data_IF_466405887844
#
_entry.id   IF_466405887844
#
_cell.length_a   1.000
_cell.length_b   1.000
_cell.length_c   1.000
_cell.angle_alpha   90.00
_cell.angle_beta   90.00
_cell.angle_gamma   90.00
#
_symmetry.space_group_name_H-M   'P 1'
#
loop_
_entity.id
_entity.type
_entity.pdbx_description
1 polymer ?
#
# COMPACT_ATOMS: atom_id res chain seq x y z
N UNK A 1 -39.85 -3.49 16.31
CA UNK A 1 -40.77 -3.33 15.37
C UNK A 1 -39.49 -4.41 14.30
N UNK A 2 -39.95 -5.31 13.72
CA UNK A 2 -39.08 -6.23 13.10
C UNK A 2 -38.79 -5.49 12.20
N UNK A 3 -37.22 -5.70 11.54
CA UNK A 3 -37.31 -4.84 10.39
C UNK A 3 -37.75 -5.92 8.86
N UNK A 4 -38.90 -5.94 8.86
CA UNK A 4 -39.03 -6.09 6.87
C UNK A 4 -38.19 -6.87 6.32
N UNK A 5 -37.91 -8.35 5.64
CA UNK A 5 -37.44 -8.40 5.09
C UNK A 5 -36.86 -7.56 3.86
N UNK A 6 -35.77 -7.45 3.05
CA UNK A 6 -35.77 -6.84 1.84
C UNK A 6 -36.07 -7.48 0.58
N UNK A 7 -35.99 -9.09 0.82
CA UNK A 7 -36.13 -9.94 -0.10
C UNK A 7 -37.87 -10.82 0.23
N UNK A 8 -38.61 -11.52 -0.65
CA UNK A 8 -39.33 -12.21 -0.38
C UNK A 8 -39.69 -13.26 -1.93
N UNK A 9 -40.35 -14.04 -1.17
CA UNK A 9 -40.61 -15.44 -2.05
C UNK A 9 -42.19 -15.12 -2.83
N UNK A 10 -42.31 -15.24 -4.02
CA UNK A 10 -43.17 -15.59 -4.77
C UNK A 10 -43.26 -16.26 -6.17
N UNK A 11 -43.81 -16.80 -6.76
CA UNK A 11 -44.36 -17.13 -7.53
C UNK A 11 -43.19 -18.35 -8.24
N UNK A 12 -42.98 -19.30 -6.92
CA UNK A 12 -41.94 -20.07 -7.47
C UNK A 12 -40.15 -19.57 -7.18
N UNK A 13 -40.01 -18.32 -7.17
CA UNK A 13 -38.67 -17.52 -6.86
C UNK A 13 -38.69 -16.57 -5.79
N UNK A 14 -37.42 -16.14 -5.40
CA UNK A 14 -36.71 -14.98 -4.91
C UNK A 14 -37.21 -13.39 -5.51
N UNK A 15 -37.85 -12.87 -4.80
CA UNK A 15 -37.73 -11.28 -5.28
C UNK A 15 -37.04 -10.35 -4.48
N UNK A 16 -36.71 -9.12 -4.71
CA UNK A 16 -36.55 -8.36 -3.99
C UNK A 16 -36.55 -6.69 -4.74
N UNK A 17 -37.23 -5.65 -3.75
CA UNK A 17 -37.85 -4.63 -3.93
C UNK A 17 -36.98 -3.70 -5.38
N UNK A 18 -37.13 -2.95 -5.81
CA UNK A 18 -36.33 -1.98 -6.82
C UNK A 18 -36.82 -0.71 -6.67
N UNK A 19 -35.82 0.31 -6.72
CA UNK A 19 -36.08 1.41 -6.85
C UNK A 19 -35.47 2.14 -8.12
N UNK A 20 -35.80 2.78 -8.73
CA UNK A 20 -35.26 2.80 -9.86
C UNK A 20 -35.90 4.84 -10.34
N UNK A 21 -34.76 5.66 -10.83
CA UNK A 21 -34.38 6.85 -10.87
C UNK A 21 -35.04 7.15 -12.14
N UNK A 22 -35.76 8.27 -11.98
CA UNK A 22 -36.05 8.81 -13.67
C UNK A 22 -35.22 9.82 -13.78
N UNK A 23 -34.94 10.46 -15.47
CA UNK A 23 -34.88 11.42 -15.43
C UNK A 23 -35.26 12.75 -14.76
N UNK A 24 -36.08 12.88 -14.38
CA UNK A 24 -36.56 13.71 -13.73
C UNK A 24 -36.29 13.70 -12.43
N UNK A 25 -35.63 12.84 -11.80
CA UNK A 25 -35.30 12.60 -10.23
C UNK A 25 -36.44 12.37 -9.27
N UNK A 26 -37.16 11.66 -9.96
CA UNK A 26 -38.63 10.81 -9.22
C UNK A 26 -37.88 9.72 -9.07
N UNK A 27 -38.98 8.89 -7.71
CA UNK A 27 -38.06 7.53 -7.84
C UNK A 27 -39.22 6.54 -7.83
N UNK A 28 -39.08 5.46 -9.21
CA UNK A 28 -39.81 4.82 -9.12
C UNK A 28 -39.75 3.10 -8.84
N UNK A 29 -41.00 2.59 -8.00
CA UNK A 29 -41.15 1.48 -7.38
C UNK A 29 -41.40 0.29 -7.76
N UNK A 30 -40.31 -1.16 -8.27
CA UNK A 30 -40.96 -1.83 -8.82
C UNK A 30 -40.11 -3.13 -7.63
N UNK A 31 -40.19 -4.40 -8.51
CA UNK A 31 -39.79 -5.71 -7.89
C UNK A 31 -38.87 -6.29 -9.01
N UNK A 32 -37.82 -7.23 -8.65
CA UNK A 32 -36.85 -8.10 -9.39
C UNK A 32 -37.09 -9.61 -8.93
N UNK A 33 -37.53 -10.26 -9.92
CA UNK A 33 -37.53 -11.88 -9.30
C UNK A 33 -36.51 -12.43 -10.31
N UNK A 34 -36.30 -13.70 -9.99
CA UNK A 34 -35.94 -15.02 -10.74
C UNK A 34 -34.24 -15.02 -10.04
N UNK A 35 -34.23 -15.09 -8.66
CA UNK A 35 -33.45 -15.57 -7.94
C UNK A 35 -33.46 -16.71 -7.34
N UNK A 36 -32.64 -17.62 -7.04
CA UNK A 36 -32.84 -19.40 -6.64
C UNK A 36 -32.82 -19.09 -5.19
N UNK A 37 -32.22 -17.97 -4.05
CA UNK A 37 -32.24 -17.73 -2.72
C UNK A 37 -32.32 -16.75 -2.51
N UNK A 38 -33.19 -16.44 -1.33
CA UNK A 38 -32.93 -15.05 -0.14
C UNK A 38 -31.73 -14.60 -0.44
N UNK A 39 -30.31 -15.35 -0.17
CA UNK A 39 -29.06 -14.45 -0.29
C UNK A 39 -29.06 -13.58 -1.65
N UNK A 40 -29.25 -14.61 -2.85
CA UNK A 40 -29.54 -13.48 -3.75
C UNK A 40 -29.69 -12.68 -4.14
N UNK A 41 -31.42 -12.65 -3.48
CA UNK A 41 -32.29 -11.31 -4.00
C UNK A 41 -32.08 -10.61 -2.90
N UNK A 42 -31.21 -10.53 -1.78
CA UNK A 42 -30.55 -9.30 -0.81
C UNK A 42 -29.46 -9.11 -1.42
N UNK A 43 -28.43 -9.51 -1.86
CA UNK A 43 -26.97 -9.27 -2.35
C UNK A 43 -27.95 -8.03 -3.67
N UNK A 44 -28.43 -8.54 -4.68
CA UNK A 44 -28.99 -7.94 -6.09
C UNK A 44 -29.80 -6.96 -5.34
N UNK A 45 -30.09 -6.56 -4.35
CA UNK A 45 -31.19 -5.55 -3.68
C UNK A 45 -30.12 -4.60 -3.13
N UNK A 46 -29.23 -4.74 -2.65
CA UNK A 46 -28.19 -4.27 -1.66
C UNK A 46 -27.43 -2.95 -2.67
N UNK A 47 -26.86 -4.17 -3.81
CA UNK A 47 -26.03 -3.91 -5.51
C UNK A 47 -27.55 -2.89 -6.22
N UNK A 48 -28.34 -2.73 -6.32
CA UNK A 48 -29.38 -2.01 -6.62
C UNK A 48 -29.62 -0.72 -5.78
N UNK A 49 -29.37 -0.68 -4.68
CA UNK A 49 -29.78 0.53 -3.81
C UNK A 49 -28.45 1.31 -3.57
N UNK A 50 -27.18 0.39 -3.94
CA UNK A 50 -26.11 1.12 -4.45
C UNK A 50 -25.99 1.95 -5.53
N UNK A 51 -26.42 1.45 -6.78
CA UNK A 51 -26.95 1.85 -8.03
C UNK A 51 -27.63 3.08 -8.16
N UNK A 52 -28.51 2.72 -7.09
CA UNK A 52 -29.32 3.99 -7.27
C UNK A 52 -29.19 5.44 -6.43
N UNK A 53 -28.14 4.97 -5.42
CA UNK A 53 -27.70 6.11 -4.15
C UNK A 53 -26.45 6.88 -5.25
N UNK A 54 -25.58 6.15 -6.18
CA UNK A 54 -24.66 6.75 -7.14
C UNK A 54 -26.00 7.67 -7.65
N UNK A 55 -26.59 7.15 -8.84
CA UNK A 55 -27.02 7.76 -9.77
C UNK A 55 -28.34 9.49 -8.92
N UNK A 56 -28.55 8.86 -7.82
CA UNK A 56 -29.25 9.94 -7.09
C UNK A 56 -28.02 11.18 -6.78
N UNK A 57 -26.96 11.04 -6.65
CA UNK A 57 -25.77 12.02 -6.33
C UNK A 57 -24.78 12.34 -7.13
N UNK A 58 -24.55 11.45 -8.33
CA UNK A 58 -24.29 12.12 -9.57
C UNK A 58 -25.45 13.27 -10.58
N UNK A 59 -26.91 12.86 -10.34
CA UNK A 59 -28.02 13.67 -10.64
C UNK A 59 -28.14 14.66 -9.55
N UNK A 60 -27.43 15.02 -8.62
CA UNK A 60 -27.09 15.94 -7.45
C UNK A 60 -26.48 16.80 -7.71
N UNK A 61 -25.25 16.34 -8.51
CA UNK A 61 -24.22 17.06 -8.84
C UNK A 61 -24.11 17.40 -10.26
N UNK A 62 -24.71 16.99 -10.88
CA UNK A 62 -24.86 17.20 -12.87
C UNK A 62 -26.24 18.46 -12.27
N UNK A 63 -27.43 18.51 -11.66
CA UNK A 63 -28.15 19.32 -11.74
C UNK A 63 -28.53 20.28 -11.08
N UNK A 64 -27.93 20.68 -10.01
CA UNK A 64 -27.96 21.89 -8.65
C UNK A 64 -26.78 22.43 -8.78
N UNK A 65 -27.25 23.59 -8.81
CA UNK A 65 -26.33 24.86 -8.06
C UNK A 65 -25.39 24.81 -7.30
N UNK A 66 -23.92 24.27 -8.04
CA UNK A 66 -22.57 23.87 -7.57
C UNK A 66 -22.59 24.53 -6.38
N UNK A 67 -23.11 25.82 -6.21
CA UNK A 67 -22.96 27.10 -5.27
C UNK A 67 -23.58 26.43 -3.75
N UNK A 68 -24.60 25.41 -3.82
CA UNK A 68 -24.76 24.86 -2.62
C UNK A 68 -24.43 23.14 -2.52
N UNK A 69 -23.34 23.01 -2.94
CA UNK A 69 -22.90 21.81 -2.78
C UNK A 69 -22.02 21.92 -1.06
N UNK A 70 -22.58 20.82 -0.37
CA UNK A 70 -22.17 20.88 1.09
C UNK A 70 -20.36 20.10 0.88
N UNK A 71 -19.49 20.38 1.96
CA UNK A 71 -18.40 19.74 2.00
C UNK A 71 -18.13 18.28 2.17
N UNK A 72 -19.10 17.32 2.52
CA UNK A 72 -18.72 16.56 3.41
C UNK A 72 -19.73 15.27 1.49
N UNK A 73 -20.94 16.02 1.62
CA UNK A 73 -21.03 15.77 -0.01
C UNK A 73 -20.20 15.51 -1.06
N UNK A 74 -19.49 16.64 -1.00
CA UNK A 74 -18.64 16.49 -2.25
C UNK A 74 -17.49 15.55 -1.92
N UNK A 75 -16.85 15.51 -1.09
CA UNK A 75 -15.98 14.57 -0.54
C UNK A 75 -16.44 12.96 -0.73
N UNK A 76 -17.20 12.35 -0.28
CA UNK A 76 -18.14 11.41 -0.56
C UNK A 76 -17.97 11.05 -1.97
N UNK A 77 -18.40 12.19 -2.81
CA UNK A 77 -18.90 11.86 -4.44
C UNK A 77 -17.60 11.76 -5.22
N UNK A 78 -16.49 12.84 -5.11
CA UNK A 78 -15.12 12.65 -4.98
C UNK A 78 -14.52 11.12 -4.87
N UNK A 79 -14.62 10.88 -3.84
CA UNK A 79 -14.04 9.46 -3.43
C UNK A 79 -14.08 8.58 -4.14
N UNK A 80 -16.24 8.08 -3.98
CA UNK A 80 -16.55 7.16 -4.79
C UNK A 80 -16.89 7.65 -6.36
N UNK A 81 -17.12 8.16 -6.82
CA UNK A 81 -17.13 8.57 -8.63
C UNK A 81 -15.95 8.87 -9.33
N UNK A 82 -14.89 9.50 -8.60
CA UNK A 82 -13.35 10.19 -8.48
C UNK A 82 -12.44 9.80 -8.61
N UNK A 83 -11.87 9.90 -7.52
CA UNK A 83 -11.01 9.25 -6.61
C UNK A 83 -10.59 7.65 -6.71
N UNK A 84 -11.53 7.02 -6.62
CA UNK A 84 -11.52 5.46 -6.54
C UNK A 84 -11.39 4.75 -8.15
N UNK A 85 -11.63 5.70 -9.08
CA UNK A 85 -11.40 5.12 -10.30
C UNK A 85 -10.11 5.20 -10.85
N UNK A 86 -9.30 6.05 -9.81
CA UNK A 86 -7.71 6.65 -10.19
C UNK A 86 -6.94 5.36 -10.02
N UNK A 87 -7.12 4.71 -8.78
CA UNK A 87 -6.38 4.18 -7.90
C UNK A 87 -6.29 3.13 -7.26
N UNK A 88 -5.32 2.27 -6.85
CA UNK A 88 -5.42 0.91 -6.17
C UNK A 88 -5.83 0.99 -5.14
N UNK A 89 -6.14 -0.47 -4.74
CA UNK A 89 -7.05 -0.68 -3.83
C UNK A 89 -6.80 -0.32 -2.60
N UNK A 90 -5.20 -0.71 -2.49
CA UNK A 90 -4.53 0.09 -1.46
C UNK A 90 -4.42 1.51 -1.04
N UNK A 91 -4.67 2.24 -2.34
CA UNK A 91 -4.83 3.69 -1.98
C UNK A 91 -5.99 4.27 -2.06
N UNK A 92 -7.50 3.77 -2.53
CA UNK A 92 -8.72 3.92 -1.82
C UNK A 92 -8.68 3.43 -0.50
N UNK A 93 -8.26 2.34 0.11
CA UNK A 93 -8.34 1.72 1.39
C UNK A 93 -7.83 3.53 2.24
N UNK A 94 -6.70 3.68 1.78
CA UNK A 94 -6.25 4.74 2.34
C UNK A 94 -6.97 5.91 2.90
N UNK A 95 -7.49 6.40 1.18
CA UNK A 95 -8.42 7.50 1.31
C UNK A 95 -9.79 7.21 1.95
N UNK A 96 -10.56 6.14 2.16
CA UNK A 96 -11.37 5.56 2.88
C UNK A 96 -11.38 6.11 3.93
N UNK A 97 -10.00 5.47 5.09
CA UNK A 97 -9.71 5.41 6.52
C UNK A 97 -9.77 7.41 6.64
N UNK A 98 -9.01 8.26 5.59
CA UNK A 98 -8.66 9.37 5.39
C UNK A 98 -10.62 9.97 5.87
N UNK A 99 -10.95 9.98 4.91
CA UNK A 99 -12.26 10.78 5.01
C UNK A 99 -13.04 10.08 6.48
N UNK A 100 -13.17 9.03 6.43
CA UNK A 100 -14.27 8.44 7.00
C UNK A 100 -13.99 8.13 8.52
N UNK A 101 -13.07 7.78 8.82
CA UNK A 101 -12.80 7.68 9.87
C UNK A 101 -11.62 9.07 10.91
N UNK A 102 -10.94 10.00 9.44
CA UNK A 102 -10.06 10.76 10.09
C UNK A 102 -10.96 12.64 9.67
N UNK A 103 -11.28 12.81 8.67
CA UNK A 103 -12.05 13.76 8.24
C UNK A 103 -13.23 14.19 8.73
N UNK A 104 -14.25 13.34 8.43
CA UNK A 104 -15.67 13.54 8.88
C UNK A 104 -15.69 13.62 10.22
N UNK A 105 -15.52 12.62 11.32
CA UNK A 105 -15.48 12.79 12.33
C UNK A 105 -14.97 14.09 12.80
N UNK A 106 -14.09 14.50 12.47
CA UNK A 106 -13.33 15.66 13.17
C UNK A 106 -13.75 16.83 12.71
N UNK A 107 -14.98 17.29 11.44
CA UNK A 107 -15.10 18.27 10.84
C UNK A 107 -16.07 18.80 12.05
N UNK A 108 -16.36 19.78 12.72
CA UNK A 108 -17.25 20.35 13.77
C UNK A 108 -18.79 21.18 13.14
N UNK A 109 -18.53 21.40 11.77
CA UNK A 109 -19.34 21.72 11.11
C UNK A 109 -19.75 21.80 9.52
N UNK A 110 -20.59 20.93 8.69
CA UNK A 110 -20.15 20.62 7.70
C UNK A 110 -21.04 22.27 6.63
N UNK A 111 -19.97 22.74 5.64
CA UNK A 111 -20.42 23.92 5.31
C UNK A 111 -20.64 23.91 4.22
N UNK A 112 -21.28 25.06 2.99
CA UNK A 112 -20.83 24.51 1.74
C UNK A 112 -19.34 24.98 1.39
N UNK A 113 -19.07 24.14 0.44
CA UNK A 113 -18.02 23.84 -0.41
C UNK A 113 -17.29 25.20 -0.59
N UNK A 114 -18.25 25.99 -1.36
CA UNK A 114 -17.54 27.31 -1.60
C UNK A 114 -17.12 28.50 -0.97
N UNK A 115 -17.87 27.62 0.43
CA UNK A 115 -17.20 29.11 1.79
C UNK A 115 -16.30 28.13 2.89
N UNK A 116 -15.58 27.03 1.97
CA UNK A 116 -14.45 26.59 2.96
C UNK A 116 -13.24 26.97 2.38
N UNK A 117 -12.76 28.29 3.79
CA UNK A 117 -11.51 28.54 3.88
C UNK A 117 -10.41 27.98 3.99
N UNK A 118 -8.21 29.03 4.46
CA UNK A 118 -7.77 28.52 4.93
C UNK A 118 -8.08 28.12 6.26
N UNK A 119 -8.71 29.35 7.22
CA UNK A 119 -8.72 29.28 8.46
C UNK A 119 -9.37 27.44 8.99
N UNK A 120 -10.52 27.80 8.12
CA UNK A 120 -11.66 26.33 8.34
C UNK A 120 -11.00 25.31 8.45
N UNK A 121 -10.12 24.66 7.23
CA UNK A 121 -9.32 24.12 6.79
C UNK A 121 -7.62 23.66 7.96
N UNK A 122 -7.50 24.83 8.19
CA UNK A 122 -6.28 24.91 9.37
C UNK A 122 -6.61 24.06 10.68
N UNK A 123 -8.07 24.86 11.10
CA UNK A 123 -8.07 24.18 12.65
C UNK A 123 -9.32 22.75 12.21
N UNK A 124 -9.62 22.22 11.21
CA UNK A 124 -9.37 20.77 10.90
C UNK A 124 -8.57 20.26 11.02
N UNK A 125 -6.87 20.45 10.30
CA UNK A 125 -6.22 19.81 10.24
C UNK A 125 -4.82 19.78 11.39
N UNK A 126 -5.34 21.32 12.05
CA UNK A 126 -4.68 21.16 13.48
C UNK A 126 -5.27 20.33 14.38
N UNK A 127 -6.34 20.15 14.34
CA UNK A 127 -7.14 18.80 15.31
C UNK A 127 -6.26 17.41 14.64
N UNK A 128 -6.65 17.19 13.85
CA UNK A 128 -6.54 15.78 13.41
C UNK A 128 -4.67 15.71 13.85
N UNK A 129 -3.74 16.88 13.73
CA UNK A 129 -2.50 16.44 14.22
C UNK A 129 -2.19 16.31 15.54
N UNK A 130 -3.10 17.26 16.45
CA UNK A 130 -2.57 16.89 17.81
C UNK A 130 -2.37 14.86 18.48
N UNK A 131 -2.98 14.59 17.53
CA UNK A 131 -2.76 13.18 18.05
C UNK A 131 -1.73 12.60 17.35
N UNK A 132 -1.45 12.94 16.15
CA UNK A 132 -0.40 12.60 15.09
C UNK A 132 -0.34 13.48 13.65
N UNK A 133 1.06 14.31 13.87
CA UNK A 133 1.24 15.20 12.81
C UNK A 133 1.27 14.11 11.55
N UNK A 134 1.64 13.15 11.57
CA UNK A 134 1.43 11.99 10.16
C UNK A 134 -0.23 11.88 9.77
N UNK A 135 -0.58 12.05 10.89
CA UNK A 135 -2.54 12.02 10.00
C UNK A 135 -3.03 13.27 9.91
N UNK A 136 -2.58 14.60 10.48
CA UNK A 136 -2.87 16.33 9.67
C UNK A 136 -2.50 16.17 8.12
N UNK A 137 -0.95 15.90 7.94
CA UNK A 137 -0.07 16.00 6.62
C UNK A 137 -0.42 14.58 5.51
N UNK A 138 -1.40 14.05 5.64
CA UNK A 138 -1.88 12.46 5.50
C UNK A 138 -3.54 13.34 4.83
N UNK A 139 -3.97 14.00 6.04
CA UNK A 139 -5.46 14.40 5.41
C UNK A 139 -5.26 15.45 4.53
N UNK A 140 -4.60 16.25 4.90
CA UNK A 140 -3.51 17.25 3.87
C UNK A 140 -3.80 17.50 2.22
N UNK A 141 -2.77 16.41 2.69
CA UNK A 141 -2.51 15.84 0.98
C UNK A 141 -3.81 15.05 0.46
N UNK A 142 -4.59 14.32 0.99
CA UNK A 142 -6.23 13.54 0.00
C UNK A 142 -6.90 14.73 -0.52
N UNK A 143 -6.81 15.91 1.26
CA UNK A 143 -8.04 17.11 0.77
C UNK A 143 -7.03 18.25 -0.68
N UNK A 144 -6.31 18.13 -0.39
CA UNK A 144 -5.11 19.07 -1.77
C UNK A 144 -6.07 17.81 -2.92
N UNK A 145 -5.96 16.63 -3.03
CA UNK A 145 -5.97 16.23 -4.23
C UNK A 145 -7.96 16.26 -4.44
N UNK A 146 -8.46 16.33 -3.59
CA UNK A 146 -9.64 16.43 -3.41
C UNK A 146 -10.39 17.94 -4.05
N UNK A 147 -9.66 18.99 -3.60
CA UNK A 147 -9.84 20.39 -3.70
C UNK A 147 -9.36 20.87 -5.11
N UNK A 148 -7.96 20.28 -5.60
CA UNK A 148 -7.42 20.58 -6.69
C UNK A 148 -8.48 20.29 -7.84
N UNK A 149 -9.55 18.41 -7.79
CA UNK A 149 -10.71 18.70 -8.91
C UNK A 149 -11.57 19.33 -8.22
N UNK A 150 -12.02 19.74 -7.01
CA UNK A 150 -13.09 20.44 -6.85
C UNK A 150 -12.91 21.74 -8.18
N UNK A 151 -11.94 22.62 -8.12
CA UNK A 151 -11.36 23.01 -8.73
C UNK A 151 -11.70 22.65 -10.61
N UNK A 152 -11.01 21.95 -10.92
CA UNK A 152 -11.30 21.31 -12.22
C UNK A 152 -12.57 21.62 -12.86
N UNK A 153 -13.73 20.94 -11.67
CA UNK A 153 -14.89 20.30 -11.98
C UNK A 153 -15.83 22.17 -11.82
N UNK A 154 -15.53 23.21 -11.10
CA UNK A 154 -15.73 24.21 -11.27
C UNK A 154 -16.37 24.72 -9.97
N UNK A 155 -16.66 23.67 -9.33
CA UNK A 155 -17.00 23.73 -7.97
C UNK A 155 -16.29 24.90 -7.06
N UNK A 156 -15.27 25.11 -7.04
CA UNK A 156 -15.04 26.38 -6.55
C UNK A 156 -13.35 27.17 -7.20
N UNK A 157 -13.50 28.27 -6.87
CA UNK A 157 -12.34 29.09 -7.76
C UNK A 157 -11.19 28.95 -7.48
N UNK A 158 -11.22 28.06 -6.01
CA UNK A 158 -9.65 28.49 -5.85
C UNK A 158 -9.54 27.46 -4.51
N UNK A 159 -8.33 26.22 -4.59
CA UNK A 159 -8.38 25.34 -3.65
C UNK A 159 -7.27 26.14 -2.59
N UNK A 160 -7.66 26.27 -1.53
CA UNK A 160 -7.00 26.56 0.01
C UNK A 160 -6.38 25.40 0.91
N UNK A 161 -5.90 24.36 0.31
CA UNK A 161 -5.08 23.80 0.98
C UNK A 161 -4.01 24.40 1.15
N UNK A 162 -2.69 24.31 -0.09
CA UNK A 162 -1.74 24.88 -0.19
C UNK A 162 -1.73 25.97 0.54
N UNK A 163 -2.43 26.83 1.18
CA UNK A 163 -2.04 27.45 1.95
C UNK A 163 -2.31 27.43 3.60
N UNK A 164 -2.70 26.03 3.77
CA UNK A 164 -2.63 25.49 4.93
C UNK A 164 -0.89 24.98 5.67
N UNK A 165 -1.44 25.51 6.90
CA UNK A 165 0.18 24.68 7.94
C UNK A 165 0.59 23.26 7.49
N UNK A 166 1.96 22.94 7.38
CA UNK A 166 2.08 22.09 7.27
C UNK A 166 2.75 21.67 8.66
N UNK A 167 2.97 20.82 9.29
CA UNK A 167 3.29 20.11 10.32
C UNK A 167 4.84 19.00 10.15
N UNK A 168 5.72 19.73 10.58
CA UNK A 168 7.03 18.79 10.86
C UNK A 168 6.62 17.32 11.23
N UNK A 169 6.91 16.92 10.54
CA UNK A 169 7.28 15.43 10.70
C UNK A 169 8.79 14.73 11.59
N UNK A 170 8.84 14.35 11.94
CA UNK A 170 10.23 13.94 12.19
C UNK A 170 10.77 12.69 11.99
N UNK A 171 11.89 12.48 11.17
CA UNK A 171 11.80 11.94 9.96
C UNK A 171 12.36 10.87 10.48
N UNK A 172 11.83 9.32 10.22
CA UNK A 172 12.20 7.93 11.01
C UNK A 172 13.48 8.28 10.72
N UNK A 173 14.39 7.52 12.18
CA UNK A 173 15.36 7.17 12.12
C UNK A 173 15.22 5.69 11.44
N UNK A 174 15.45 5.03 10.24
CA UNK A 174 16.18 4.28 9.91
C UNK A 174 17.34 3.50 10.62
N UNK A 175 17.38 2.20 11.43
CA UNK A 175 18.18 1.84 12.21
C UNK A 175 18.67 0.67 11.07
N UNK A 176 20.20 1.13 10.91
CA UNK A 176 21.12 0.41 9.83
C UNK A 176 21.97 -0.23 11.52
N UNK A 177 22.36 -1.58 10.67
CA UNK A 177 23.26 -2.12 11.44
C UNK A 177 25.09 -1.92 11.36
N UNK A 178 25.74 -2.08 12.00
CA UNK A 178 27.03 -2.03 11.49
C UNK A 178 27.54 -3.31 10.94
N UNK A 179 28.66 -3.00 10.46
CA UNK A 179 29.43 -4.48 9.85
C UNK A 179 29.18 -5.73 11.23
N UNK A 180 29.53 -5.15 12.66
CA UNK A 180 29.65 -6.39 13.33
C UNK A 180 28.17 -6.72 13.65
N UNK A 181 27.32 -5.86 13.98
CA UNK A 181 25.34 -6.41 14.20
C UNK A 181 24.94 -6.88 13.01
N UNK A 182 25.45 -6.83 11.61
CA UNK A 182 25.19 -7.10 10.85
C UNK A 182 26.01 -8.60 10.44
N UNK A 183 26.80 -8.90 10.79
CA UNK A 183 27.58 -10.30 11.03
C UNK A 183 26.64 -11.25 12.02
N UNK A 184 26.25 -10.50 13.15
CA UNK A 184 25.72 -11.38 14.48
C UNK A 184 24.13 -11.59 13.50
N UNK A 185 23.30 -10.70 13.21
CA UNK A 185 22.17 -10.81 12.74
C UNK A 185 22.22 -12.01 11.93
N UNK A 186 23.13 -11.96 10.36
CA UNK A 186 23.53 -12.60 9.69
C UNK A 186 23.99 -14.10 10.29
N UNK A 187 24.14 -13.95 11.44
CA UNK A 187 24.49 -15.40 12.40
C UNK A 187 23.42 -16.40 12.90
N UNK A 188 22.61 -15.09 13.39
CA UNK A 188 21.67 -15.37 14.22
C UNK A 188 20.17 -16.22 13.05
N UNK A 189 20.02 -15.01 12.19
CA UNK A 189 19.00 -15.71 10.72
C UNK A 189 19.52 -17.07 10.05
N UNK A 190 20.88 -17.37 9.92
CA UNK A 190 20.66 -18.65 9.50
C UNK A 190 20.37 -19.70 9.64
N UNK A 191 19.54 -19.86 10.85
CA UNK A 191 19.19 -20.57 11.40
C UNK A 191 16.87 -20.99 11.66
N UNK A 192 17.09 -19.44 11.17
CA UNK A 192 15.63 -18.87 10.96
C UNK A 192 15.15 -19.73 9.95
N UNK A 193 13.73 -20.22 9.63
CA UNK A 193 12.96 -20.29 8.10
C UNK A 193 12.99 -19.30 7.06
N UNK A 194 13.17 -17.91 7.90
CA UNK A 194 13.15 -16.83 7.06
C UNK A 194 14.59 -16.37 6.20
N UNK A 195 15.53 -17.03 6.62
CA UNK A 195 17.10 -16.47 6.16
C UNK A 195 17.12 -16.48 4.77
N UNK A 196 16.62 -16.91 3.51
CA UNK A 196 16.50 -16.43 2.25
C UNK A 196 16.17 -15.30 2.23
N UNK A 197 14.99 -14.95 2.78
CA UNK A 197 14.49 -13.48 2.17
C UNK A 197 15.36 -12.53 2.70
N UNK A 198 15.64 -12.62 4.14
CA UNK A 198 16.56 -11.79 4.83
C UNK A 198 18.21 -11.81 3.53
N UNK A 199 18.64 -12.66 3.62
CA UNK A 199 19.64 -12.57 2.49
C UNK A 199 19.30 -12.10 1.25
N UNK A 200 18.32 -11.94 0.42
CA UNK A 200 17.57 -11.35 -0.74
C UNK A 200 17.53 -10.10 -0.46
N UNK A 201 17.11 -9.12 1.00
CA UNK A 201 16.68 -8.12 1.96
C UNK A 201 18.48 -7.34 1.77
N UNK A 202 19.17 -7.68 2.43
CA UNK A 202 20.84 -7.43 2.26
C UNK A 202 21.79 -7.33 1.41
N UNK A 203 21.16 -8.65 0.52
CA UNK A 203 22.83 -8.47 -1.01
C UNK A 203 21.91 -8.24 -2.07
N UNK A 204 20.61 -8.54 -1.97
CA UNK A 204 20.02 -8.18 -3.31
C UNK A 204 19.27 -6.61 -3.15
N UNK A 205 18.93 -6.55 -2.30
CA UNK A 205 18.34 -4.62 -1.78
C UNK A 205 16.71 -4.66 -2.67
N UNK A 206 16.19 -6.09 -2.05
CA UNK A 206 15.03 -6.73 -2.64
C UNK A 206 13.85 -6.01 -1.89
N UNK A 207 12.59 -5.21 -2.01
CA UNK A 207 11.30 -4.71 -1.91
C UNK A 207 10.70 -6.06 -1.11
N UNK A 208 9.92 -6.12 0.30
CA UNK A 208 9.11 -6.92 1.06
C UNK A 208 8.56 -7.44 -0.09
N UNK A 209 7.39 -6.96 -0.71
CA UNK A 209 6.71 -7.33 -1.72
C UNK A 209 7.38 -8.16 -3.31
N UNK A 210 8.78 -7.69 -3.41
CA UNK A 210 9.20 -8.39 -4.46
C UNK A 210 9.81 -9.89 -4.12
N UNK A 211 10.28 -9.63 -2.33
CA UNK A 211 11.04 -10.81 -1.74
C UNK A 211 9.71 -11.93 -2.30
N UNK A 212 8.72 -11.62 -1.46
CA UNK A 212 7.58 -12.57 -1.34
C UNK A 212 7.17 -13.09 -2.77
N UNK A 213 6.89 -12.42 -4.30
CA UNK A 213 6.46 -12.34 -5.13
C UNK A 213 7.66 -13.15 -6.28
N UNK A 214 8.99 -13.49 -5.63
CA UNK A 214 9.81 -14.43 -6.60
C UNK A 214 8.98 -15.78 -6.41
N UNK A 215 9.51 -16.60 -7.27
CA UNK A 215 9.01 -17.96 -8.40
C UNK A 215 10.75 -18.49 -8.28
N UNK A 216 10.53 -19.45 -8.24
CA UNK A 216 11.71 -20.57 -8.21
C UNK A 216 12.70 -20.17 -10.02
N UNK A 217 11.61 -19.70 -11.04
CA UNK A 217 11.12 -19.66 -12.44
C UNK A 217 12.41 -18.21 -12.62
N UNK A 218 12.40 -17.43 -11.57
CA UNK A 218 12.52 -15.87 -11.69
C UNK A 218 14.26 -16.35 -11.86
N UNK A 219 14.98 -17.25 -11.24
CA UNK A 219 16.61 -18.08 -11.09
C UNK A 219 16.99 -18.43 -12.36
N UNK A 220 17.99 -17.78 -12.85
CA UNK A 220 19.03 -18.18 -13.65
C UNK A 220 20.55 -18.65 -13.22
N UNK A 221 20.59 -20.29 -12.87
CA UNK A 221 21.86 -20.41 -12.04
C UNK A 221 22.78 -20.89 -13.22
N UNK A 222 22.51 -20.49 -14.47
CA UNK A 222 23.78 -20.55 -15.34
C UNK A 222 24.13 -18.97 -15.40
N UNK A 223 23.59 -18.16 -15.12
CA UNK A 223 24.02 -16.71 -15.55
C UNK A 223 24.17 -16.38 -14.07
N UNK A 224 23.94 -16.84 -12.98
CA UNK A 224 24.14 -16.12 -11.78
C UNK A 224 23.42 -15.02 -11.31
N UNK A 225 21.77 -15.15 -12.11
CA UNK A 225 20.89 -13.91 -12.49
C UNK A 225 19.66 -14.16 -11.34
N UNK A 226 19.37 -13.22 -10.51
CA UNK A 226 17.74 -13.52 -10.56
C UNK A 226 16.91 -12.11 -11.12
N UNK A 227 15.20 -12.33 -11.95
CA UNK A 227 14.75 -11.31 -12.19
C UNK A 227 13.73 -10.72 -11.06
N UNK A 228 13.57 -9.59 -11.40
CA UNK A 228 12.63 -9.49 -10.85
C UNK A 228 11.20 -8.97 -11.51
N UNK A 229 10.02 -9.30 -11.68
CA UNK A 229 8.86 -8.78 -12.72
C UNK A 229 7.57 -8.76 -11.49
N UNK A 230 7.56 -9.16 -10.73
CA UNK A 230 6.61 -9.18 -10.12
C UNK A 230 6.64 -8.67 -8.28
N UNK A 231 5.43 -8.63 -7.56
CA UNK A 231 5.44 -8.16 -6.16
C UNK A 231 4.15 -8.87 -6.08
N UNK A 232 4.05 -9.12 -4.55
CA UNK A 232 3.33 -9.67 -3.85
C UNK A 232 2.93 -8.30 -3.11
N UNK A 233 1.11 -7.86 -3.21
CA UNK A 233 0.52 -6.81 -2.50
C UNK A 233 -0.93 -7.25 -1.86
N UNK A 234 -1.21 -6.48 -1.21
CA UNK A 234 -2.97 -6.53 -0.37
C UNK A 234 -3.37 -5.54 -1.42
N UNK A 235 -4.93 -6.53 -1.32
CA UNK A 235 -5.79 -5.86 -2.16
C UNK A 235 -7.04 -6.21 -1.11
N UNK A 236 -7.16 -4.81 -0.68
CA UNK A 236 -8.45 -4.91 0.23
C UNK A 236 -9.61 -4.51 -0.03
N UNK A 237 -10.87 -4.89 0.45
CA UNK A 237 -12.25 -4.65 0.09
C UNK A 237 -12.49 -3.75 1.14
N UNK A 238 -13.07 -2.59 0.99
CA UNK A 238 -13.56 -1.83 2.13
C UNK A 238 -15.47 -2.30 2.28
N UNK A 239 -15.12 -2.08 3.47
CA UNK A 239 -16.91 -1.62 4.11
C UNK A 239 -17.02 -0.66 3.45
N UNK A 240 -18.88 -0.72 2.90
CA UNK A 240 -19.10 0.61 2.43
C UNK A 240 -18.97 1.83 3.50
N UNK A 241 -18.50 3.25 2.98
CA UNK A 241 -18.27 4.37 3.60
C UNK A 241 -17.68 3.91 4.71
N UNK A 242 -16.87 3.11 5.06
CA UNK A 242 -16.06 3.02 5.90
C UNK A 242 -14.88 2.79 5.79
N UNK A 243 -13.29 3.63 6.63
CA UNK A 243 -11.63 2.84 7.00
C UNK A 243 -11.82 1.60 6.75
N UNK A 244 -12.66 0.35 7.56
CA UNK A 244 -12.54 -0.21 7.83
C UNK A 244 -12.75 -1.51 6.54
N UNK A 245 -11.58 -2.24 7.14
CA UNK A 245 -11.24 -3.49 5.57
C UNK A 245 -12.36 -4.88 5.78
N UNK A 246 -13.29 -4.94 5.34
CA UNK A 246 -14.32 -6.16 5.06
C UNK A 246 -13.33 -7.74 4.90
N UNK A 247 -12.65 -7.39 3.86
CA UNK A 247 -11.77 -8.58 3.56
C UNK A 247 -10.31 -7.98 3.15
N UNK A 248 -9.54 -9.05 2.65
CA UNK A 248 -8.12 -8.76 2.19
C UNK A 248 -7.35 -9.96 1.68
N UNK A 249 -7.62 -9.78 0.62
CA UNK A 249 -6.47 -10.70 -0.12
C UNK A 249 -4.81 -10.72 -0.23
N UNK A 250 -4.23 -11.53 -0.32
CA UNK A 250 -2.99 -11.62 -1.37
C UNK A 250 -2.61 -11.47 -2.68
N UNK A 251 -2.57 -10.59 -3.96
CA UNK A 251 -2.82 -10.65 -5.29
C UNK A 251 -1.09 -10.60 -5.47
N UNK A 252 -0.90 -11.20 -6.62
CA UNK A 252 0.31 -11.26 -7.36
C UNK A 252 -0.29 -9.15 -8.10
N UNK A 253 1.29 -8.67 -8.36
CA UNK A 253 0.74 -7.46 -9.16
C UNK A 253 2.06 -6.94 -9.78
N UNK A 254 2.16 -6.44 -10.55
CA UNK A 254 2.96 -5.76 -11.11
C UNK A 254 3.92 -4.87 -10.43
N UNK A 255 5.53 -4.94 -10.81
CA UNK A 255 6.00 -3.58 -10.40
C UNK A 255 5.69 -2.12 -10.16
N UNK A 256 5.65 -1.26 -9.09
CA UNK A 256 5.26 -0.04 -9.28
C UNK A 256 5.32 0.79 -10.09
N UNK A 257 6.36 0.66 -10.92
CA UNK A 257 7.45 1.45 -11.49
C UNK A 257 8.14 0.38 -12.68
N UNK A 258 8.44 1.02 -14.01
CA UNK A 258 9.52 0.37 -14.98
C UNK A 258 10.89 0.13 -14.75
N UNK A 259 11.41 0.91 -13.69
CA UNK A 259 12.43 0.93 -13.12
C UNK A 259 12.66 -0.59 -12.44
N UNK A 260 11.71 -0.74 -12.08
CA UNK A 260 11.76 -1.42 -10.63
C UNK A 260 11.66 -3.40 -11.58
N UNK A 261 11.32 -3.26 -13.03
CA UNK A 261 11.48 -4.51 -13.83
C UNK A 261 13.44 -4.51 -14.00
N UNK A 262 14.08 -5.17 -13.00
CA UNK A 262 15.39 -5.34 -13.24
C UNK A 262 15.76 -7.05 -13.20
N UNK A 263 17.19 -7.21 -13.45
CA UNK A 263 17.46 -8.66 -13.21
C UNK A 263 19.24 -8.23 -12.48
N UNK A 264 18.90 -9.24 -11.22
CA UNK A 264 20.31 -8.35 -10.43
C UNK A 264 20.91 -9.85 -10.27
N UNK A 265 23.01 -9.92 -10.08
CA UNK A 265 23.45 -10.84 -9.92
C UNK A 265 22.90 -11.38 -8.53
N UNK A 266 23.02 -12.47 -8.25
CA UNK A 266 22.78 -13.14 -7.24
C UNK A 266 24.40 -13.72 -6.69
N UNK A 267 25.24 -13.51 -5.32
CA UNK A 267 25.95 -13.61 -4.31
C UNK A 267 25.68 -15.29 -3.79
N UNK A 268 27.07 -15.85 -3.94
CA UNK A 268 26.53 -17.50 -4.04
C UNK A 268 26.15 -17.76 -2.87
N UNK A 269 26.13 -16.89 -1.82
CA UNK A 269 25.13 -17.51 -0.21
C UNK A 269 23.20 -17.74 -0.89
N UNK A 270 22.91 -16.56 -1.36
CA UNK A 270 21.93 -16.32 -2.02
C UNK A 270 21.29 -17.52 -2.63
N UNK A 271 22.30 -18.19 -4.21
CA UNK A 271 22.11 -19.23 -4.65
C UNK A 271 22.19 -20.73 -4.17
N UNK A 272 22.97 -20.70 -3.08
CA UNK A 272 22.86 -21.44 -2.49
C UNK A 272 21.75 -21.78 -1.74
N UNK A 273 21.51 -20.85 -0.97
CA UNK A 273 20.02 -20.97 -0.21
C UNK A 273 18.67 -20.78 -0.97
N UNK A 274 18.51 -20.87 -1.79
CA UNK A 274 18.07 -20.70 -3.21
C UNK A 274 17.46 -22.25 -3.58
N UNK A 275 18.75 -22.76 -3.67
CA UNK A 275 18.69 -24.33 -4.05
C UNK A 275 18.39 -25.21 -2.67
N UNK A 276 18.55 -24.69 -1.29
CA UNK A 276 18.51 -25.33 -0.12
C UNK A 276 17.05 -24.71 -0.19
N UNK A 277 16.42 -24.12 -0.21
CA UNK A 277 14.82 -23.47 -0.70
C UNK A 277 13.89 -24.54 -1.21
N UNK A 278 14.71 -25.18 -3.07
CA UNK A 278 13.93 -25.60 -3.43
C UNK A 278 14.06 -26.89 -3.11
N UNK A 279 14.64 -27.67 -2.34
CA UNK A 279 15.22 -29.04 -1.97
C UNK A 279 13.83 -29.22 -0.36
N UNK A 280 13.21 -27.98 0.12
CA UNK A 280 12.65 -28.03 0.95
C UNK A 280 11.40 -27.94 1.10
N UNK A 281 11.05 -27.37 -0.36
CA UNK A 281 9.57 -26.98 -1.28
C UNK A 281 9.20 -28.59 -1.59
N UNK A 282 10.30 -29.03 -2.72
CA UNK A 282 9.77 -30.64 -3.14
C UNK A 282 9.68 -31.52 -2.30
N UNK A 283 10.28 -31.55 -0.74
CA UNK A 283 10.12 -32.83 0.33
C UNK A 283 8.53 -32.23 0.55
N UNK A 284 8.05 -30.95 1.05
CA UNK A 284 6.19 -30.76 1.23
C UNK A 284 5.37 -31.00 0.03
N UNK A 285 6.13 -30.81 -1.37
CA UNK A 285 4.78 -31.33 -2.74
C UNK A 285 5.22 -32.61 -2.17
N UNK A 286 5.95 -33.86 -2.08
CA UNK A 286 5.93 -35.32 -2.07
C UNK A 286 4.81 -35.70 -0.30
N UNK A 287 5.09 -34.98 0.53
CA UNK A 287 4.84 -35.20 1.75
C UNK A 287 3.25 -34.71 1.30
N UNK A 288 2.15 -33.85 0.66
CA UNK A 288 1.21 -32.89 1.07
C UNK A 288 0.25 -33.56 -0.36
N UNK A 289 1.09 -33.78 -1.27
CA UNK A 289 0.42 -34.57 -2.73
C UNK A 289 -0.18 -33.35 -2.88
N UNK A 290 -2.03 -33.89 -3.46
CA UNK A 290 -2.70 -33.40 -3.66
C UNK A 290 -3.35 -32.16 -2.84
N UNK A 291 -3.07 -31.98 -1.12
CA UNK A 291 -3.19 -30.56 -0.79
C UNK A 291 -2.24 -29.86 -0.77
N UNK A 292 -0.88 -30.10 -1.78
CA UNK A 292 -0.02 -29.30 -1.85
C UNK A 292 -0.65 -27.89 -3.47
N UNK A 293 -0.67 -26.36 -2.83
CA UNK A 293 -1.00 -25.40 -3.61
C UNK A 293 0.32 -25.11 -4.61
N UNK A 294 0.73 -25.67 -5.75
CA UNK A 294 2.37 -25.07 -6.07
C UNK A 294 2.02 -23.86 -7.35
N UNK A 295 1.97 -22.80 -6.30
CA UNK A 295 2.23 -21.41 -6.95
C UNK A 295 3.63 -20.98 -7.58
N UNK A 296 4.43 -21.82 -7.21
CA UNK A 296 6.07 -22.00 -7.77
C UNK A 296 6.50 -20.81 -6.72
N UNK A 297 6.09 -20.31 -5.42
CA UNK A 297 6.80 -18.91 -4.89
C UNK A 297 8.52 -19.57 -4.24
N UNK A 298 9.39 -19.21 -4.25
CA UNK A 298 10.28 -19.16 -3.11
C UNK A 298 9.96 -19.26 -1.82
N UNK A 299 8.91 -18.10 -1.41
CA UNK A 299 8.44 -17.92 -0.37
C UNK A 299 7.15 -18.27 0.07
N UNK A 300 7.06 -19.24 0.50
CA UNK A 300 5.76 -20.33 0.80
C UNK A 300 5.76 -20.55 2.19
N UNK A 301 4.10 -20.85 2.49
CA UNK A 301 3.87 -22.12 3.47
C UNK A 301 4.22 -23.61 3.26
N UNK A 302 4.38 -24.18 4.22
CA UNK A 302 4.65 -25.48 3.69
C UNK A 302 3.08 -26.19 2.52
N UNK A 303 2.15 -25.75 3.10
CA UNK A 303 1.08 -26.05 1.70
C UNK A 303 1.32 -25.25 0.83
N UNK A 304 2.31 -24.47 0.32
CA UNK A 304 2.36 -24.14 -0.81
C UNK A 304 1.81 -22.69 -1.07
N UNK A 305 1.00 -22.22 -0.46
CA UNK A 305 -0.04 -21.22 -0.31
C UNK A 305 1.61 -19.87 -0.15
N UNK A 306 1.14 -18.50 -0.71
CA UNK A 306 2.04 -17.86 -0.43
C UNK A 306 1.64 -17.14 1.48
N UNK A 307 2.96 -16.69 1.62
CA UNK A 307 2.79 -15.87 3.28
C UNK A 307 1.88 -14.49 3.57
N UNK A 308 1.58 -14.09 4.47
CA UNK A 308 1.01 -13.29 4.66
C UNK A 308 1.86 -12.11 4.94
N UNK A 309 1.47 -10.73 4.07
CA UNK A 309 2.45 -9.83 4.00
C UNK A 309 3.43 -9.46 4.99
N UNK A 310 2.20 -9.72 6.32
CA UNK A 310 2.94 -8.92 7.31
C UNK A 310 3.96 -9.98 8.44
N UNK A 311 4.06 -11.38 7.83
CA UNK A 311 4.91 -12.35 8.14
C UNK A 311 6.40 -12.37 8.27
N UNK A 312 7.02 -11.83 7.68
CA UNK A 312 8.46 -11.80 7.39
C UNK A 312 8.72 -10.41 8.09
N UNK A 313 7.96 -9.40 8.47
CA UNK A 313 8.40 -8.49 9.21
C UNK A 313 7.86 -9.03 10.82
N UNK A 314 7.47 -9.25 11.21
CA UNK A 314 6.96 -10.38 12.42
C UNK A 314 7.96 -11.13 12.85
N UNK A 315 8.36 -11.77 12.36
CA UNK A 315 9.36 -13.24 12.56
C UNK A 315 11.11 -12.10 12.35
N UNK A 316 11.13 -10.65 11.96
CA UNK A 316 12.05 -10.61 11.50
C UNK A 316 12.56 -9.57 12.96
N UNK A 317 10.95 -9.69 13.57
CA UNK A 317 10.63 -8.69 14.88
C UNK A 317 11.05 -9.40 16.22
N UNK A 318 10.50 -11.04 16.21
CA UNK A 318 10.99 -11.61 16.90
C UNK A 318 12.49 -12.38 16.87
N UNK A 319 13.16 -12.15 15.66
CA UNK A 319 14.80 -13.05 15.46
C UNK A 319 15.26 -11.80 15.86
N UNK A 320 15.33 -10.42 15.87
CA UNK A 320 15.87 -9.16 16.65
C UNK A 320 15.69 -9.46 17.98
N UNK A 321 14.67 -9.75 18.81
CA UNK A 321 14.36 -9.69 19.85
C UNK A 321 14.96 -11.02 20.94
N UNK A 322 15.11 -12.07 20.31
CA UNK A 322 15.69 -13.17 20.73
C UNK A 322 16.77 -13.25 20.78
N UNK A 323 17.69 -12.67 20.15
CA UNK A 323 19.40 -12.31 20.03
C UNK A 323 19.69 -10.94 20.09
N UNK A 324 18.96 -9.91 21.00
CA UNK A 324 18.86 -8.26 21.68
C UNK A 324 19.88 -7.60 20.74
N UNK A 325 19.41 -8.03 19.81
CA UNK A 325 19.38 -7.14 18.24
C UNK A 325 18.52 -5.66 18.35
N UNK A 326 18.93 -4.79 17.93
CA UNK A 326 18.38 -3.74 17.83
C UNK A 326 16.88 -3.86 16.79
N UNK A 327 15.61 -3.31 16.67
CA UNK A 327 14.53 -3.76 15.99
C UNK A 327 15.01 -3.28 14.69
N UNK A 328 15.04 -4.21 13.74
CA UNK A 328 14.36 -3.43 12.29
C UNK A 328 13.62 -3.93 11.23
N UNK A 329 13.08 -3.20 10.12
CA UNK A 329 11.91 -3.48 9.48
C UNK A 329 12.92 -4.54 8.30
N UNK A 330 12.07 -4.86 7.16
CA UNK A 330 12.71 -5.46 5.85
C UNK A 330 12.97 -4.64 5.05
N UNK A 331 12.39 -3.11 5.06
CA UNK A 331 12.76 -2.57 4.32
C UNK A 331 14.58 -1.54 4.98
N UNK A 332 14.75 -2.24 6.09
CA UNK A 332 16.04 -2.12 6.90
C UNK A 332 17.05 -2.30 6.52
N UNK A 333 16.55 -3.93 5.65
CA UNK A 333 17.74 -4.80 5.33
C UNK A 333 18.17 -4.18 3.87
N UNK A 334 17.29 -3.63 3.08
CA UNK A 334 17.34 -3.65 1.70
C UNK A 334 18.60 -1.30 2.35
N UNK A 335 18.22 -0.90 2.88
CA UNK A 335 18.90 -0.01 3.34
C UNK A 335 20.21 0.27 3.33
N UNK A 336 20.40 -1.15 4.15
CA UNK A 336 21.80 -2.22 4.70
C UNK A 336 22.35 -2.45 3.27
N UNK A 337 22.06 -3.07 2.25
CA UNK A 337 21.95 -3.24 0.55
C UNK A 337 22.86 -1.87 0.46
N UNK A 338 22.06 -1.08 0.59
CA UNK A 338 22.86 0.31 -0.03
C UNK A 338 23.74 1.02 0.56
N UNK A 339 23.77 0.89 2.20
CA UNK A 339 25.00 1.73 2.59
C UNK A 339 26.14 0.55 2.47
N UNK A 340 26.31 -0.23 2.88
CA UNK A 340 27.42 -1.37 1.99
C UNK A 340 27.80 -1.25 1.20
N UNK A 341 27.18 -1.04 -0.46
CA UNK A 341 27.46 -0.47 -1.63
C UNK A 341 28.01 0.42 -1.97
N UNK A 342 27.64 1.77 -0.88
CA UNK A 342 28.50 3.48 -0.50
C UNK A 342 29.40 3.31 0.17
N UNK A 343 29.31 2.56 1.30
CA UNK A 343 30.72 2.54 1.85
C UNK A 343 32.12 1.78 1.01
N UNK A 344 31.70 0.47 -0.02
CA UNK A 344 32.28 0.57 -1.21
C UNK A 344 32.59 1.08 -2.20
N UNK A 345 32.25 2.63 -2.26
CA UNK A 345 32.43 3.34 -3.11
C UNK A 345 31.46 3.57 -4.74
N UNK A 346 30.97 2.58 -4.45
CA UNK A 346 29.90 2.46 -5.83
C UNK A 346 28.99 3.88 -5.69
N UNK A 347 28.94 3.80 -7.05
CA UNK A 347 28.36 5.35 -7.77
C UNK A 347 26.81 5.10 -7.33
N UNK A 348 26.33 6.65 -6.96
CA UNK A 348 24.47 6.58 -6.48
C UNK A 348 24.21 5.85 -7.71
N UNK A 349 24.04 6.32 -8.79
CA UNK A 349 23.72 5.93 -10.05
C UNK A 349 23.07 4.61 -10.16
N UNK A 350 24.41 4.17 -9.88
CA UNK A 350 24.72 2.35 -9.75
C UNK A 350 23.48 1.68 -8.76
N UNK A 351 23.92 2.63 -7.46
CA UNK A 351 23.04 1.92 -6.49
C UNK A 351 21.65 2.24 -6.69
N UNK A 352 20.62 3.09 -7.40
CA UNK A 352 19.40 3.72 -7.83
C UNK A 352 19.13 2.15 -8.50
N UNK A 353 19.89 2.07 -9.72
CA UNK A 353 19.71 1.34 -10.50
C UNK A 353 18.93 0.03 -10.03
N UNK A 354 20.23 -0.74 -9.59
CA UNK A 354 20.01 -2.16 -8.56
C UNK A 354 19.14 -1.78 -8.07
N UNK A 355 18.63 -1.01 -6.83
CA UNK A 355 17.45 -0.96 -6.35
C UNK A 355 15.77 -0.72 -6.84
N UNK A 356 15.78 -0.07 -8.05
CA UNK A 356 14.55 -0.04 -9.19
C UNK A 356 14.20 1.23 -8.30
N UNK A 357 14.64 2.18 -8.20
CA UNK A 357 14.55 3.50 -7.91
C UNK A 357 13.77 4.19 -8.70
N UNK A 358 12.99 5.47 -9.01
CA UNK A 358 12.51 5.55 -10.26
C UNK A 358 13.53 7.47 -10.73
N UNK A 359 14.17 7.45 -9.44
CA UNK A 359 14.68 9.03 -9.45
C UNK A 359 16.12 8.48 -8.53
N UNK A 360 17.24 8.66 -8.65
CA UNK A 360 18.46 8.82 -8.09
C UNK A 360 18.19 9.94 -6.98
N UNK A 361 17.65 10.45 -6.99
CA UNK A 361 17.27 11.88 -5.67
C UNK A 361 17.16 11.08 -4.44
N UNK A 362 15.74 9.87 -4.89
CA UNK A 362 15.67 9.16 -3.62
C UNK A 362 16.16 8.30 -2.62
N UNK A 363 17.67 8.10 -3.44
CA UNK A 363 18.65 7.38 -3.32
C UNK A 363 19.30 8.17 -2.35
N UNK A 364 19.97 9.56 -3.11
CA UNK A 364 20.66 10.69 -1.67
C UNK A 364 19.82 11.34 -0.81
N UNK A 365 18.52 11.59 -0.72
CA UNK A 365 17.97 11.97 0.40
C UNK A 365 17.76 11.16 1.54
N UNK A 366 17.99 8.86 1.52
CA UNK A 366 17.91 8.70 2.50
C UNK A 366 19.61 8.11 2.58
N UNK A 367 20.47 8.51 2.02
CA UNK A 367 21.85 8.15 2.23
C UNK A 367 22.95 9.87 2.34
N UNK A 368 22.59 11.06 2.15
CA UNK A 368 23.17 12.08 2.38
C UNK A 368 23.75 11.82 3.63
N UNK A 369 23.56 11.27 4.55
CA UNK A 369 23.75 11.51 6.68
C UNK A 369 24.71 9.90 6.58
N UNK A 370 25.11 9.36 5.36
CA UNK A 370 26.21 8.66 5.88
C UNK A 370 26.97 9.36 4.71
N UNK A 371 27.16 9.97 3.53
CA UNK A 371 28.05 10.82 2.83
C UNK A 371 28.68 11.82 3.33
N UNK A 372 28.18 12.47 4.47
CA UNK A 372 28.48 14.00 5.16
C UNK A 372 29.89 13.62 6.15
N UNK A 373 30.12 12.70 6.12
CA UNK A 373 31.30 12.36 7.02
C UNK A 373 32.65 13.06 5.96
N UNK A 374 32.75 14.38 6.21
CA UNK A 374 33.96 15.21 5.48
C UNK A 374 35.28 14.52 5.93
N UNK A 375 35.75 13.67 6.89
CA UNK A 375 36.66 12.87 7.16
C UNK A 375 37.16 11.91 5.81
N UNK A 376 36.20 11.32 5.23
CA UNK A 376 36.17 10.62 4.01
C UNK A 376 37.30 11.16 3.02
N UNK A 377 36.60 12.38 2.60
CA UNK A 377 37.06 13.31 1.75
C UNK A 377 38.45 13.66 1.73
N UNK A 378 38.52 14.29 3.05
CA UNK A 378 39.92 14.43 3.30
C UNK A 378 40.95 13.89 3.14
N UNK A 379 40.60 12.75 3.78
CA UNK A 379 41.20 11.11 3.67
C UNK A 379 41.81 10.74 2.50
N UNK A 380 40.54 10.81 1.58
CA UNK A 380 40.92 10.31 0.01
C UNK A 380 41.61 11.53 -0.76
N UNK A 381 41.83 13.09 -0.70
CA UNK A 381 42.71 13.65 -1.12
C UNK A 381 43.72 13.65 -0.53
N UNK A 382 44.07 13.29 0.55
CA UNK A 382 45.29 13.49 1.10
C UNK A 382 46.34 12.07 0.65
N UNK A 383 45.26 11.06 0.46
CA UNK A 383 46.10 9.64 0.08
C UNK A 383 46.15 9.78 -1.37
N UNK A 384 45.45 10.49 -2.36
CA UNK A 384 45.54 10.56 -3.63
C UNK A 384 46.36 11.49 -4.27
N UNK A 385 46.67 12.79 -3.59
CA UNK A 385 47.08 13.95 -4.32
C UNK A 385 48.03 14.35 -3.10
N UNK A 386 48.52 13.91 -1.82
CA UNK A 386 49.86 14.01 -1.14
C UNK A 386 51.05 13.38 -2.28
N UNK A 387 51.91 14.16 -3.03
CA UNK A 387 52.38 13.48 -3.56
C UNK A 387 53.80 14.06 -2.32
#
# INVERSE_FOLDING_TARGET
MEKKSVAFFERGSWYHRTKTLNKDGTVKYGKKGGFESEQDAVKAYKLAEKELKQQQRKLMMEGKNRQEVMLKDYLIYWYEEVFSQRVENTTKMLGAYVLYDLVFPNMEQDIKLRYVSVEYMDALLEKLSHSCASAGNTCRTYLNIAFKDAVIEGYISRNPIPDTKQYKRKAPKVTIYSRDKLKIFLKAASKDDWYLEYLLGVFCGLRKGEILGLKFSDFDFEQHTVKIERQLGASPVMEERSGKIASCSVEEKDPKTQNSFRTLRMPSVVEQEVLRRQQVVEAHKELLLDSYEDNGYISCQPNGRPHGLSSMNTALTKLCKRNGLPKVSVHSLRHMFATILIEQGVPLVKISALLGHSSVNTTFEYYCDVMDENENIICFMNEKYSA
#
